data_IF_678284066231
#
_entry.id   IF_678284066231
#
_cell.length_a   1.000
_cell.length_b   1.000
_cell.length_c   1.000
_cell.angle_alpha   90.00
_cell.angle_beta   90.00
_cell.angle_gamma   90.00
#
_symmetry.space_group_name_H-M   'P 1'
#
loop_
_entity.id
_entity.type
_entity.pdbx_description
1 polymer ?
#
# COMPACT_ATOMS: atom_id res chain seq x y z
N UNK A 1 -30.91 50.17 -0.79
CA UNK A 1 -29.38 49.61 -1.19
C UNK A 1 -28.97 48.28 -0.33
N UNK A 2 -28.89 47.12 -0.39
CA UNK A 2 -28.48 46.26 0.66
C UNK A 2 -26.93 46.04 -0.03
N UNK A 3 -26.73 46.16 1.94
CA UNK A 3 -25.30 45.46 2.10
C UNK A 3 -24.67 44.14 1.48
N UNK A 4 -23.93 43.51 0.86
CA UNK A 4 -23.34 42.35 0.48
C UNK A 4 -22.97 41.75 1.92
N UNK A 5 -23.30 40.70 2.29
CA UNK A 5 -22.48 39.91 3.35
C UNK A 5 -21.35 39.51 3.04
N UNK A 6 -20.00 39.96 4.03
CA UNK A 6 -18.97 39.24 3.76
C UNK A 6 -19.03 38.18 4.60
N UNK A 7 -18.31 37.08 3.35
CA UNK A 7 -17.80 35.64 3.67
C UNK A 7 -16.64 35.54 4.59
N UNK A 8 -16.86 34.94 5.47
CA UNK A 8 -15.26 34.33 5.99
C UNK A 8 -14.73 33.72 5.13
N UNK A 9 -13.40 34.30 5.10
CA UNK A 9 -12.06 34.01 4.05
C UNK A 9 -11.73 32.72 4.73
N UNK A 10 -11.14 31.80 3.80
CA UNK A 10 -10.78 30.50 3.31
C UNK A 10 -10.05 30.31 4.70
N UNK A 11 -9.34 31.43 4.85
CA UNK A 11 -8.15 31.33 6.13
C UNK A 11 -8.36 31.35 7.56
N UNK A 12 -10.13 31.26 7.72
CA UNK A 12 -10.64 31.09 9.04
C UNK A 12 -11.73 29.40 9.16
N UNK A 13 -11.28 28.62 8.06
CA UNK A 13 -11.96 27.74 8.36
C UNK A 13 -11.04 26.43 9.00
N UNK A 14 -9.66 26.45 8.17
CA UNK A 14 -8.76 25.24 8.31
C UNK A 14 -7.28 25.85 9.27
N UNK A 15 -7.66 26.77 10.53
CA UNK A 15 -6.44 26.88 11.09
C UNK A 15 -5.82 25.58 11.85
N UNK A 16 -5.31 25.05 11.97
CA UNK A 16 -4.63 24.37 13.31
C UNK A 16 -3.64 25.25 14.05
N UNK A 17 -3.92 24.88 15.43
CA UNK A 17 -3.12 26.27 16.33
C UNK A 17 -1.93 26.28 17.10
N UNK A 18 -1.41 25.81 15.80
CA UNK A 18 0.74 26.03 16.10
C UNK A 18 0.98 26.57 15.22
N UNK A 19 1.44 27.80 15.46
CA UNK A 19 2.21 28.67 14.81
C UNK A 19 3.42 28.68 13.47
N UNK A 20 3.05 29.39 12.53
CA UNK A 20 3.08 30.81 12.34
C UNK A 20 5.05 30.60 11.92
N UNK A 21 5.59 30.11 11.62
CA UNK A 21 7.28 30.03 10.91
C UNK A 21 7.05 29.22 9.90
N UNK A 22 7.09 29.84 8.58
CA UNK A 22 7.97 29.63 7.48
C UNK A 22 7.21 30.54 6.52
N UNK A 23 7.50 31.56 5.83
CA UNK A 23 7.25 32.20 5.30
C UNK A 23 7.67 32.03 3.54
N UNK A 24 8.06 31.77 2.23
CA UNK A 24 8.30 31.88 1.01
C UNK A 24 9.09 30.82 0.62
N UNK A 25 9.65 30.35 -0.68
CA UNK A 25 9.07 30.38 -1.55
C UNK A 25 9.62 29.06 -2.79
N UNK A 26 9.28 29.50 -4.63
CA UNK A 26 8.92 27.91 -4.86
C UNK A 26 10.06 26.88 -5.55
N UNK A 27 9.95 25.80 -5.82
CA UNK A 27 10.78 25.16 -7.40
C UNK A 27 9.69 23.86 -7.73
N UNK A 28 9.50 24.10 -8.41
CA UNK A 28 9.35 22.56 -9.70
C UNK A 28 8.78 21.19 -9.19
N UNK A 29 7.81 20.96 -10.16
CA UNK A 29 7.16 19.24 -9.63
C UNK A 29 8.10 18.52 -10.59
N UNK A 30 8.38 17.62 -9.85
CA UNK A 30 7.70 15.55 -9.84
C UNK A 30 7.85 15.34 -8.54
N UNK A 31 6.33 14.41 -8.72
CA UNK A 31 6.60 13.86 -7.33
C UNK A 31 5.55 13.41 -6.49
N UNK A 32 4.05 13.15 -7.36
CA UNK A 32 3.42 12.53 -6.16
C UNK A 32 3.59 11.34 -5.71
N UNK A 33 4.08 11.61 -4.60
CA UNK A 33 4.76 10.44 -3.39
C UNK A 33 3.58 10.38 -2.37
N UNK A 34 2.44 9.48 -3.14
CA UNK A 34 1.05 9.28 -2.49
C UNK A 34 1.60 8.09 -1.41
N UNK A 35 2.54 8.26 -0.51
CA UNK A 35 2.24 7.74 0.38
C UNK A 35 0.88 6.89 0.82
N UNK A 36 0.56 5.75 -0.36
CA UNK A 36 -0.33 4.73 0.01
C UNK A 36 0.09 3.42 0.84
N UNK A 37 0.73 3.84 1.83
CA UNK A 37 0.44 3.05 3.15
C UNK A 37 -0.67 2.46 3.61
N UNK A 38 -1.59 1.66 3.17
CA UNK A 38 -3.17 2.02 3.23
C UNK A 38 -2.68 0.77 4.70
N UNK A 39 -2.00 1.32 5.54
CA UNK A 39 -2.06 0.92 7.25
C UNK A 39 -3.18 1.18 7.70
N UNK A 40 -4.45 0.30 7.83
CA UNK A 40 -5.53 0.41 8.61
C UNK A 40 -4.91 0.98 10.15
N UNK A 41 -4.76 2.28 10.27
CA UNK A 41 -4.98 2.76 11.50
C UNK A 41 -6.65 1.98 12.20
N UNK A 42 -6.23 0.68 12.95
CA UNK A 42 -7.07 0.44 13.96
C UNK A 42 -6.43 1.53 15.34
N UNK A 43 -7.15 2.42 15.77
CA UNK A 43 -7.06 3.10 16.94
C UNK A 43 -6.70 1.62 18.00
N UNK A 44 -4.98 2.18 18.27
CA UNK A 44 -4.24 2.03 19.60
C UNK A 44 -4.35 2.28 20.45
N UNK A 45 -5.95 2.62 21.58
CA UNK A 45 -5.95 2.45 22.65
C UNK A 45 -5.45 1.15 23.69
N UNK A 46 -4.44 1.03 24.52
CA UNK A 46 -3.43 0.22 25.60
C UNK A 46 -2.55 -0.35 24.93
N UNK A 47 -2.00 0.22 25.74
CA UNK A 47 -0.30 0.10 26.09
C UNK A 47 -0.26 -1.35 26.58
N UNK A 48 0.26 -2.52 25.66
CA UNK A 48 1.24 -3.85 26.66
C UNK A 48 2.39 -4.06 25.97
N UNK A 49 3.31 -4.15 26.59
CA UNK A 49 4.63 -5.08 26.35
C UNK A 49 4.18 -5.94 25.01
N UNK A 50 4.38 -5.53 24.25
CA UNK A 50 5.19 -6.61 23.07
C UNK A 50 5.99 -5.93 21.54
N UNK A 51 7.00 -5.66 21.96
CA UNK A 51 7.74 -5.75 20.81
C UNK A 51 7.46 -6.07 19.36
N UNK A 52 6.54 -5.27 18.06
CA UNK A 52 5.81 -5.86 17.00
C UNK A 52 7.73 -5.39 16.12
N UNK A 53 7.38 -7.22 16.27
CA UNK A 53 8.60 -7.90 15.65
C UNK A 53 8.33 -7.06 14.27
N UNK A 54 9.54 -6.13 13.44
CA UNK A 54 9.44 -5.76 12.46
C UNK A 54 10.13 -6.91 11.36
N UNK A 55 9.24 -7.09 10.58
CA UNK A 55 8.95 -8.06 9.16
C UNK A 55 10.74 -7.60 8.56
N UNK A 56 11.04 -8.80 7.57
CA UNK A 56 12.43 -8.96 7.17
C UNK A 56 12.20 -7.58 6.34
N UNK A 57 13.16 -6.84 5.81
CA UNK A 57 13.73 -5.38 5.04
C UNK A 57 13.68 -5.99 3.92
N UNK A 58 13.14 -5.41 2.77
CA UNK A 58 13.55 -5.81 1.33
C UNK A 58 14.33 -4.07 1.06
N UNK A 59 15.32 -4.58 0.30
CA UNK A 59 16.41 -3.59 -0.25
C UNK A 59 15.96 -3.00 -1.56
N UNK A 60 14.81 -3.98 -2.48
CA UNK A 60 14.46 -3.39 -3.53
C UNK A 60 13.47 -3.29 -3.94
N UNK A 61 12.66 -2.56 -4.35
CA UNK A 61 11.07 -2.61 -4.76
C UNK A 61 10.99 -2.45 -6.06
N UNK A 62 10.00 -3.89 -6.93
CA UNK A 62 9.28 -3.94 -7.78
C UNK A 62 7.73 -3.71 -7.35
N UNK A 63 7.45 -2.81 -9.02
CA UNK A 63 5.66 -2.63 -8.74
C UNK A 63 4.87 -3.10 -10.65
N UNK A 64 3.66 -3.68 -10.24
CA UNK A 64 3.17 -3.50 -10.78
C UNK A 64 1.74 -3.53 -11.05
N UNK A 65 1.32 -3.21 -12.21
CA UNK A 65 0.04 -3.20 -12.74
C UNK A 65 -1.21 -4.35 -12.78
N UNK A 66 -2.31 -4.48 -12.04
CA UNK A 66 -3.17 -5.37 -12.03
C UNK A 66 -4.34 -4.77 -12.21
N UNK A 67 -5.46 -6.25 -12.76
CA UNK A 67 -7.09 -5.24 -13.06
C UNK A 67 -7.90 -5.24 -11.47
N UNK A 68 -8.62 -4.70 -11.66
CA UNK A 68 -9.28 -4.34 -10.44
C UNK A 68 -9.99 -5.83 -10.44
N UNK A 69 -9.94 -6.95 -10.84
CA UNK A 69 -10.40 -8.26 -10.58
C UNK A 69 -9.41 -9.12 -9.65
N UNK A 70 -8.08 -8.82 -10.35
CA UNK A 70 -7.13 -9.39 -9.53
C UNK A 70 -6.80 -8.60 -7.80
N UNK A 71 -6.79 -7.29 -8.27
CA UNK A 71 -6.83 -6.71 -6.92
C UNK A 71 -7.76 -7.59 -6.12
N UNK A 72 -9.22 -7.06 -6.29
CA UNK A 72 -10.15 -7.66 -5.33
C UNK A 72 -10.25 -9.39 -5.34
N UNK A 73 -9.40 -10.18 -6.23
CA UNK A 73 -8.91 -11.29 -5.32
C UNK A 73 -8.31 -11.47 -4.77
N UNK A 74 -6.58 -10.67 -5.05
CA UNK A 74 -6.10 -10.61 -3.59
C UNK A 74 -6.31 -10.08 -1.73
N UNK A 75 -7.26 -9.38 -2.24
CA UNK A 75 -7.95 -8.56 -1.02
C UNK A 75 -8.63 -10.34 -0.31
N UNK A 76 -9.67 -10.72 -1.17
CA UNK A 76 -10.46 -12.27 -0.78
C UNK A 76 -9.20 -12.90 0.01
N UNK A 77 -8.86 -13.28 -0.80
CA UNK A 77 -7.40 -13.76 -0.20
C UNK A 77 -6.40 -13.62 1.18
N UNK A 78 -6.74 -12.52 1.17
CA UNK A 78 -5.81 -11.92 2.64
C UNK A 78 -6.80 -12.15 3.65
N UNK A 79 -8.14 -11.66 3.88
CA UNK A 79 -9.35 -11.96 4.51
C UNK A 79 -9.42 -13.84 4.94
N UNK A 80 -9.62 -14.72 3.62
CA UNK A 80 -9.40 -15.80 4.14
C UNK A 80 -8.40 -16.53 4.33
N UNK A 81 -7.12 -15.87 4.38
CA UNK A 81 -6.05 -16.67 5.01
C UNK A 81 -5.85 -16.34 6.87
N UNK A 82 -6.61 -14.83 6.79
CA UNK A 82 -6.31 -14.47 8.35
C UNK A 82 -7.87 -15.28 8.53
N UNK A 83 -9.05 -15.52 8.54
CA UNK A 83 -10.54 -16.01 8.77
C UNK A 83 -10.23 -17.22 8.96
N UNK A 84 -9.93 -17.97 8.04
CA UNK A 84 -9.41 -19.67 8.10
C UNK A 84 -7.96 -20.09 8.75
N UNK A 85 -7.02 -19.40 8.56
CA UNK A 85 -6.10 -19.97 8.90
C UNK A 85 -5.56 -19.38 10.14
N UNK A 86 -5.96 -18.01 10.48
CA UNK A 86 -5.31 -17.29 11.48
C UNK A 86 -4.20 -16.73 11.03
N UNK A 87 -3.67 -16.76 9.66
CA UNK A 87 -2.45 -16.00 8.96
C UNK A 87 -2.49 -14.64 8.39
N UNK A 88 -2.25 -13.77 9.53
CA UNK A 88 -2.23 -12.57 8.91
C UNK A 88 -1.22 -12.14 7.74
N UNK A 89 -1.49 -11.68 6.65
CA UNK A 89 -0.40 -11.49 5.13
C UNK A 89 -0.87 -9.84 5.14
N UNK A 90 -0.09 -9.15 4.65
CA UNK A 90 -0.22 -7.93 3.81
C UNK A 90 0.06 -8.55 2.27
N UNK A 91 -0.40 -7.54 1.28
CA UNK A 91 -0.12 -7.75 0.04
C UNK A 91 1.07 -8.24 -0.50
N UNK A 92 2.07 -7.73 -0.14
CA UNK A 92 3.74 -7.44 -0.53
C UNK A 92 3.96 -8.92 0.12
N UNK A 93 3.46 -9.55 1.63
CA UNK A 93 3.69 -10.58 1.93
C UNK A 93 3.20 -11.64 0.45
N UNK A 94 1.86 -11.57 0.19
CA UNK A 94 1.22 -12.30 -0.45
C UNK A 94 2.13 -12.78 -1.57
N UNK A 95 2.72 -11.62 -2.39
CA UNK A 95 2.74 -11.59 -4.09
C UNK A 95 4.33 -11.66 -3.55
N UNK A 96 5.17 -11.60 -3.16
CA UNK A 96 6.67 -11.97 -2.56
C UNK A 96 6.70 -13.68 -2.40
N UNK A 97 5.43 -14.37 -1.56
CA UNK A 97 5.42 -15.76 -1.68
C UNK A 97 5.12 -16.23 -2.84
N UNK A 98 4.48 -15.63 -3.40
CA UNK A 98 3.74 -16.31 -4.60
C UNK A 98 5.00 -16.14 -6.11
N UNK A 99 5.71 -14.83 -5.85
CA UNK A 99 6.93 -15.38 -6.65
C UNK A 99 8.03 -15.75 -6.50
N UNK A 100 8.27 -15.96 -4.87
CA UNK A 100 9.44 -17.20 -4.55
C UNK A 100 8.80 -18.57 -5.11
N UNK A 101 7.82 -19.39 -5.31
CA UNK A 101 7.31 -20.41 -5.15
C UNK A 101 7.40 -20.67 -7.07
N UNK A 102 7.02 -19.40 -7.17
CA UNK A 102 7.13 -19.24 -8.99
C UNK A 102 8.58 -19.74 -9.91
N UNK A 103 9.43 -19.08 -9.09
CA UNK A 103 10.75 -19.14 -9.48
C UNK A 103 11.27 -20.25 -8.82
N UNK A 104 11.29 -20.95 -7.77
CA UNK A 104 11.82 -22.11 -7.37
C UNK A 104 11.19 -23.34 -8.09
N UNK A 105 10.03 -22.95 -8.79
CA UNK A 105 9.41 -23.68 -9.68
C UNK A 105 9.52 -23.72 -11.47
N UNK A 106 10.39 -22.53 -11.58
CA UNK A 106 11.42 -22.59 -12.66
C UNK A 106 12.55 -23.37 -12.43
N UNK A 107 13.33 -22.82 -11.41
CA UNK A 107 14.56 -22.98 -11.15
C UNK A 107 14.62 -25.02 -11.22
N UNK A 108 13.83 -25.40 -10.47
CA UNK A 108 13.70 -27.35 -10.42
C UNK A 108 12.77 -27.94 -11.19
N UNK A 109 12.14 -27.44 -12.22
CA UNK A 109 11.52 -28.12 -13.79
C UNK A 109 11.88 -27.41 -14.63
N UNK A 110 12.28 -26.23 -15.10
CA UNK A 110 12.75 -25.99 -15.83
C UNK A 110 12.10 -25.65 -16.90
N UNK A 111 11.79 -26.35 -18.19
CA UNK A 111 11.14 -25.91 -19.42
C UNK A 111 9.45 -26.77 -19.22
N UNK A 112 9.46 -27.15 -17.68
CA UNK A 112 8.31 -27.89 -17.45
C UNK A 112 7.63 -27.39 -16.37
N UNK A 113 7.83 -25.75 -16.51
CA UNK A 113 7.58 -24.94 -15.32
C UNK A 113 6.07 -24.58 -15.56
N UNK A 114 5.70 -24.06 -14.52
CA UNK A 114 4.15 -22.92 -14.78
C UNK A 114 4.39 -21.84 -15.37
N UNK A 115 5.53 -21.36 -15.42
CA UNK A 115 5.75 -20.30 -15.83
C UNK A 115 6.08 -20.21 -17.06
N UNK A 116 6.95 -20.98 -17.61
CA UNK A 116 6.95 -21.12 -19.36
C UNK A 116 5.97 -21.07 -19.82
N UNK A 117 5.27 -22.19 -19.21
CA UNK A 117 4.09 -22.37 -19.92
C UNK A 117 2.79 -21.48 -19.89
N UNK A 118 2.79 -20.59 -19.17
CA UNK A 118 1.61 -19.34 -18.85
C UNK A 118 2.59 -18.55 -20.10
N UNK A 119 3.74 -17.79 -19.98
CA UNK A 119 4.18 -17.14 -21.15
C UNK A 119 4.45 -17.16 -22.41
N UNK A 120 4.03 -18.64 -22.63
CA UNK A 120 3.73 -18.67 -23.96
C UNK A 120 1.88 -19.24 -24.30
N UNK A 121 1.28 -19.03 -23.51
CA UNK A 121 0.13 -18.98 -23.68
C UNK A 121 -0.78 -17.60 -24.12
N UNK A 122 0.09 -16.75 -23.47
CA UNK A 122 -0.21 -15.25 -23.56
C UNK A 122 0.43 -14.65 -24.74
N UNK A 123 1.14 -15.25 -25.56
CA UNK A 123 1.53 -15.00 -26.89
C UNK A 123 0.01 -15.20 -27.88
#
# INVERSE_FOLDING_TARGET
MSPRASLPGADELFRPTTAQERRAQPSDRPGLQVDKSTSLQVAEDASTTGGIKKGPKHDEKVTFYCTAQDLMALERARLNLRAEHGVAADRGRMVRSALAYILEDFETRGADSVLLRQLRQER
#
